data_IF_616119407607
#
_entry.id   IF_616119407607
#
_cell.length_a   1.000
_cell.length_b   1.000
_cell.length_c   1.000
_cell.angle_alpha   90.00
_cell.angle_beta   90.00
_cell.angle_gamma   90.00
#
_symmetry.space_group_name_H-M   'P 1'
#
loop_
_entity.id
_entity.type
_entity.pdbx_description
1 polymer ?
#
# COMPACT_ATOMS: atom_id res chain seq x y z
N UNK A 1 22.22 -2.29 2.35
CA UNK A 1 20.97 -2.46 3.22
C UNK A 1 21.85 -2.74 4.53
N UNK A 2 22.02 -1.92 5.55
CA UNK A 2 22.24 -2.18 6.79
C UNK A 2 21.60 -2.85 7.52
N UNK A 3 21.86 -4.07 7.82
CA UNK A 3 20.68 -4.57 9.16
C UNK A 3 20.74 -4.65 9.99
N UNK A 4 21.49 -3.49 10.44
CA UNK A 4 21.98 -2.76 11.86
C UNK A 4 20.96 -1.52 12.40
N UNK A 5 20.08 -1.41 11.13
CA UNK A 5 18.90 0.20 11.71
C UNK A 5 17.86 -0.85 12.01
N UNK A 6 17.56 -0.28 13.44
CA UNK A 6 16.29 -0.80 13.89
C UNK A 6 14.81 -0.30 13.26
N UNK A 7 13.72 -0.93 13.26
CA UNK A 7 12.91 -0.77 12.66
C UNK A 7 11.79 -0.64 13.53
N UNK A 8 11.17 -0.31 14.21
CA UNK A 8 10.45 -0.06 14.68
C UNK A 8 8.94 -0.27 14.23
N UNK A 9 8.76 1.01 13.14
CA UNK A 9 7.42 1.12 12.89
C UNK A 9 7.07 -0.55 12.62
N UNK A 10 8.18 -0.52 11.28
CA UNK A 10 7.85 -1.40 10.14
C UNK A 10 7.61 -3.13 10.92
N UNK A 11 7.95 -3.55 12.10
CA UNK A 11 7.97 -4.17 13.11
C UNK A 11 6.89 -4.59 13.54
N UNK A 12 6.19 -2.73 14.38
CA UNK A 12 5.16 -2.51 14.96
C UNK A 12 3.73 -2.95 13.74
N UNK A 13 3.67 -2.83 12.43
CA UNK A 13 3.18 -2.80 11.34
C UNK A 13 2.71 -4.54 11.63
N UNK A 14 3.77 -4.72 11.53
CA UNK A 14 4.07 -6.48 10.79
C UNK A 14 2.95 -7.55 12.28
N UNK A 15 3.17 -6.56 13.08
CA UNK A 15 2.77 -7.39 14.55
C UNK A 15 1.35 -7.36 14.52
N UNK A 16 1.10 -5.66 14.58
CA UNK A 16 -0.59 -5.62 14.42
C UNK A 16 -1.46 -6.38 12.90
N UNK A 17 -1.06 -6.23 12.26
CA UNK A 17 -1.72 -7.00 10.86
C UNK A 17 -1.69 -8.53 11.30
N UNK A 18 -0.56 -8.93 11.89
CA UNK A 18 -0.22 -10.56 11.67
C UNK A 18 -1.32 -11.02 13.09
N UNK A 19 -1.60 -10.47 14.34
CA UNK A 19 -2.86 -10.39 15.20
C UNK A 19 -4.09 -10.09 14.97
N UNK A 20 -4.65 -9.21 14.24
CA UNK A 20 -5.67 -8.67 13.82
C UNK A 20 -5.66 -9.91 12.93
N UNK A 21 -5.77 -9.76 11.40
CA UNK A 21 -5.71 -10.31 10.03
C UNK A 21 -5.31 -12.02 10.11
N UNK A 22 -5.12 -12.67 11.02
CA UNK A 22 -4.00 -13.72 10.88
C UNK A 22 -3.76 -14.17 9.42
N UNK A 23 -3.09 -13.30 9.00
CA UNK A 23 -2.79 -13.66 7.61
C UNK A 23 -2.00 -14.83 7.06
N UNK A 24 -2.16 -15.69 6.00
CA UNK A 24 -1.24 -16.60 5.53
C UNK A 24 -0.22 -16.28 4.72
N UNK A 25 0.08 -14.91 4.23
CA UNK A 25 0.61 -14.15 4.02
C UNK A 25 0.96 -12.78 4.15
N UNK A 26 1.63 -12.08 4.22
CA UNK A 26 2.51 -10.80 4.91
C UNK A 26 3.35 -10.24 4.97
N UNK A 27 3.38 -9.46 3.74
CA UNK A 27 5.05 -8.77 3.31
C UNK A 27 4.54 -7.44 3.51
N UNK A 28 5.65 -6.45 4.57
CA UNK A 28 5.56 -4.72 4.97
C UNK A 28 6.96 -4.87 4.17
N UNK A 29 6.94 -3.26 3.47
CA UNK A 29 8.16 -2.83 2.47
C UNK A 29 7.56 -1.27 2.67
N UNK A 30 9.60 -1.02 3.49
CA UNK A 30 9.52 0.17 3.57
C UNK A 30 9.49 1.26 2.06
N UNK A 31 9.33 2.04 1.28
CA UNK A 31 9.66 2.93 0.38
C UNK A 31 9.60 4.59 0.46
N UNK A 32 9.98 4.45 1.77
CA UNK A 32 10.23 5.92 2.26
C UNK A 32 11.69 6.55 1.54
N UNK A 33 12.23 5.23 0.41
CA UNK A 33 13.66 5.87 0.12
C UNK A 33 13.29 6.64 -0.96
N UNK A 34 12.47 6.22 -1.51
CA UNK A 34 11.40 6.17 -2.99
C UNK A 34 11.09 7.94 -3.16
N UNK A 35 10.96 8.70 -2.24
CA UNK A 35 10.52 9.82 -1.59
C UNK A 35 11.99 10.32 -1.36
N UNK A 36 11.74 11.89 -1.39
CA UNK A 36 12.83 13.50 -1.31
C UNK A 36 12.61 13.30 0.79
N UNK A 37 12.77 12.26 1.22
CA UNK A 37 12.92 12.14 2.63
C UNK A 37 13.90 11.29 3.28
N UNK A 38 15.16 11.93 4.54
CA UNK A 38 16.13 11.54 5.04
C UNK A 38 16.14 9.94 5.15
N UNK A 39 17.45 9.44 4.81
CA UNK A 39 17.76 8.06 5.11
C UNK A 39 17.29 7.41 6.31
N UNK A 40 16.74 6.71 6.07
CA UNK A 40 15.99 5.77 7.59
C UNK A 40 14.70 6.22 8.06
N UNK A 41 13.93 7.15 7.16
CA UNK A 41 12.72 7.24 7.29
C UNK A 41 11.93 6.11 7.36
N UNK A 42 10.88 6.55 8.33
CA UNK A 42 9.25 5.27 8.17
C UNK A 42 8.57 5.95 7.64
N UNK A 43 8.00 7.05 6.90
CA UNK A 43 6.90 7.59 6.78
C UNK A 43 5.91 6.58 5.68
N UNK A 44 6.25 6.02 4.66
CA UNK A 44 6.11 5.27 3.39
C UNK A 44 6.49 4.13 3.46
N UNK A 45 4.99 3.22 3.33
CA UNK A 45 4.69 2.04 3.82
C UNK A 45 4.01 1.23 2.63
N UNK A 46 4.29 -0.44 1.83
CA UNK A 46 3.36 -0.82 1.34
C UNK A 46 3.15 -2.44 2.04
N UNK A 47 1.96 -2.65 2.23
CA UNK A 47 1.97 -3.88 2.66
C UNK A 47 1.10 -4.66 1.75
N UNK A 48 1.53 -5.94 1.99
CA UNK A 48 0.76 -7.19 1.37
C UNK A 48 0.00 -8.28 2.13
N UNK A 49 -1.09 -8.23 2.32
CA UNK A 49 -1.84 -8.79 3.23
C UNK A 49 -2.58 -10.11 2.75
N UNK A 50 -2.49 -11.53 2.77
CA UNK A 50 -3.42 -12.48 2.02
C UNK A 50 -4.03 -13.08 3.70
N UNK A 51 -5.35 -12.97 3.47
CA UNK A 51 -6.06 -13.38 4.43
C UNK A 51 -7.58 -14.00 4.11
N UNK A 52 -8.18 -14.83 4.92
CA UNK A 52 -9.35 -15.47 4.12
C UNK A 52 -9.94 -14.60 5.14
N UNK A 53 -10.00 -13.67 5.85
CA UNK A 53 -10.82 -12.79 6.48
C UNK A 53 -11.32 -11.75 5.55
N UNK A 54 -10.49 -11.98 4.08
CA UNK A 54 -11.09 -10.83 2.96
C UNK A 54 -12.48 -11.48 2.09
N UNK A 55 -12.60 -12.52 2.50
CA UNK A 55 -13.73 -13.08 1.41
C UNK A 55 -14.60 -12.76 1.87
N UNK A 56 -15.66 -12.35 0.64
CA UNK A 56 -16.66 -11.78 0.65
C UNK A 56 -16.98 -10.31 0.99
N UNK A 57 -15.49 -9.39 1.33
CA UNK A 57 -15.07 -8.15 0.92
C UNK A 57 -14.45 -7.14 -0.05
N UNK A 58 -15.65 -6.21 -0.31
CA UNK A 58 -14.96 -5.18 -1.19
C UNK A 58 -13.81 -5.29 -0.84
N UNK A 59 -13.06 -4.12 -2.06
CA UNK A 59 -11.94 -3.53 -1.63
C UNK A 59 -11.72 -2.66 -0.86
N UNK A 60 -12.75 -1.85 -1.00
CA UNK A 60 -12.68 -0.79 0.05
C UNK A 60 -13.02 -1.36 1.70
N UNK A 61 -13.95 -2.18 2.11
CA UNK A 61 -13.79 -3.10 3.17
C UNK A 61 -12.58 -3.66 3.82
N UNK A 62 -12.04 -4.12 2.76
CA UNK A 62 -10.67 -4.52 3.19
C UNK A 62 -9.43 -3.59 4.09
N UNK A 63 -9.18 -2.47 2.74
CA UNK A 63 -8.95 -1.52 3.05
C UNK A 63 -8.92 -0.43 4.17
N UNK A 64 -10.60 -0.50 4.53
CA UNK A 64 -11.08 0.38 5.79
C UNK A 64 -10.05 -0.87 6.96
N UNK A 65 -10.37 -2.05 6.91
CA UNK A 65 -9.99 -2.94 7.75
C UNK A 65 -8.45 -2.73 8.29
N UNK A 66 -7.75 -3.08 7.24
CA UNK A 66 -6.32 -2.60 7.50
C UNK A 66 -6.12 -1.25 8.13
N UNK A 67 -6.68 -0.12 7.92
CA UNK A 67 -6.28 1.47 8.28
C UNK A 67 -6.51 1.48 9.63
N UNK A 68 -7.84 0.78 10.16
CA UNK A 68 -8.19 0.69 11.24
C UNK A 68 -7.52 0.09 12.08
N UNK A 69 -6.75 -1.01 11.64
CA UNK A 69 -6.07 -1.73 12.50
C UNK A 69 -4.45 -0.90 12.87
N UNK A 70 -3.99 -0.08 11.81
CA UNK A 70 -2.92 0.94 11.81
C UNK A 70 -3.51 2.11 12.07
N UNK A 71 -4.29 2.66 12.37
CA UNK A 71 -5.22 4.32 12.68
C UNK A 71 -4.16 5.01 13.67
N UNK A 72 -3.92 4.20 14.67
CA UNK A 72 -2.39 4.57 15.76
C UNK A 72 -1.12 5.01 14.57
N UNK A 73 -0.82 4.05 13.93
CA UNK A 73 0.49 4.90 13.81
C UNK A 73 0.19 5.37 12.17
N UNK A 74 -0.77 5.22 11.48
CA UNK A 74 -0.74 5.84 10.48
C UNK A 74 -1.32 8.01 10.90
N UNK A 75 -1.87 7.79 12.40
CA UNK A 75 -2.11 9.74 12.72
C UNK A 75 -0.28 9.85 13.50
N UNK A 76 0.44 9.05 13.98
CA UNK A 76 1.60 9.46 14.43
C UNK A 76 2.83 9.58 13.57
N UNK A 77 3.13 8.45 12.71
CA UNK A 77 4.20 8.59 12.18
C UNK A 77 4.73 7.93 11.37
N UNK A 78 3.11 7.27 10.34
CA UNK A 78 3.39 6.75 8.72
C UNK A 78 2.29 7.89 8.09
N UNK A 79 3.18 8.70 6.85
CA UNK A 79 2.30 9.42 5.90
C UNK A 79 2.09 9.31 4.89
N UNK A 80 2.28 7.68 5.00
CA UNK A 80 1.23 6.89 3.29
C UNK A 80 1.51 5.46 3.24
N UNK A 81 0.36 4.57 3.37
CA UNK A 81 0.17 3.16 3.28
C UNK A 81 -0.13 2.52 2.18
N UNK A 82 0.21 2.05 1.15
CA UNK A 82 -0.04 1.18 -0.22
C UNK A 82 -0.73 -0.13 0.31
N UNK A 83 -1.79 -0.23 0.42
CA UNK A 83 -2.44 -1.78 0.82
C UNK A 83 -2.45 -2.00 -0.38
N UNK A 84 -2.13 -4.24 -0.69
CA UNK A 84 -2.98 -4.93 -1.18
C UNK A 84 -3.15 -6.31 -0.24
N UNK A 85 -4.40 -6.07 -0.30
CA UNK A 85 -5.67 -6.96 0.44
C UNK A 85 -5.75 -8.12 -0.40
N UNK A 86 -5.34 -9.37 0.05
CA UNK A 86 -5.99 -10.11 -1.62
C UNK A 86 -6.39 -11.64 -0.72
N UNK A 87 -7.57 -12.42 -1.23
CA UNK A 87 -7.64 -14.14 -0.98
C UNK A 87 -6.73 -14.51 -1.01
N UNK A 88 -6.59 -15.89 -0.17
CA UNK A 88 -5.70 -17.17 -0.60
C UNK A 88 -5.83 -17.30 -1.84
N UNK A 89 -7.10 -17.95 -2.38
CA UNK A 89 -7.33 -17.83 -3.48
C UNK A 89 -7.15 -16.53 -4.60
N UNK A 90 -7.26 -15.65 -4.55
CA UNK A 90 -6.67 -14.47 -5.13
C UNK A 90 -4.95 -14.16 -5.22
N UNK A 91 -4.00 -15.06 -4.11
CA UNK A 91 -2.68 -15.14 -3.83
C UNK A 91 -2.35 -15.96 -4.78
N UNK A 92 -2.77 -17.54 -4.59
CA UNK A 92 -2.41 -18.58 -5.73
C UNK A 92 -2.77 -18.37 -7.35
N UNK A 93 -3.70 -17.49 -7.65
CA UNK A 93 -4.01 -17.55 -8.98
C UNK A 93 -2.72 -16.18 -9.55
N UNK A 94 -2.33 -15.60 -8.71
CA UNK A 94 -1.26 -14.56 -9.06
C UNK A 94 -0.80 -13.94 -7.59
N UNK A 95 0.58 -14.65 -7.52
CA UNK A 95 1.28 -14.46 -6.26
C UNK A 95 2.38 -12.84 -6.20
N UNK A 96 1.86 -12.40 -7.28
CA UNK A 96 3.12 -10.95 -7.90
C UNK A 96 2.24 -9.74 -6.75
N UNK A 97 3.16 -9.22 -5.91
CA UNK A 97 3.32 -7.98 -5.45
C UNK A 97 3.52 -6.94 -6.83
N UNK A 98 2.01 -6.19 -6.80
CA UNK A 98 2.28 -4.96 -7.81
C UNK A 98 3.29 -3.58 -7.51
N UNK A 99 4.52 -3.53 -8.01
CA UNK A 99 5.30 -2.76 -8.32
C UNK A 99 4.48 -1.41 -7.69
N UNK A 100 5.17 -0.46 -6.86
CA UNK A 100 4.96 1.21 -7.03
C UNK A 100 4.46 1.72 -8.27
N UNK A 101 3.91 2.45 -8.35
CA UNK A 101 4.03 3.10 -9.62
C UNK A 101 5.23 4.35 -9.36
N UNK A 102 6.14 4.49 -10.54
CA UNK A 102 7.06 5.08 -10.44
C UNK A 102 6.61 6.50 -9.97
N UNK A 103 7.26 7.37 -8.67
CA UNK A 103 7.16 8.27 -8.54
C UNK A 103 7.66 9.22 -9.65
N UNK A 104 6.02 10.62 -10.40
CA UNK A 104 6.38 10.89 -10.78
C UNK A 104 6.23 12.77 -10.19
N UNK A 105 7.19 13.16 -9.45
CA UNK A 105 7.67 14.01 -8.50
C UNK A 105 7.49 14.91 -9.77
N UNK A 106 6.91 16.41 -8.91
CA UNK A 106 5.73 16.99 -9.80
C UNK A 106 6.30 18.02 -10.92
N UNK A 107 5.49 18.45 -12.20
CA UNK A 107 6.11 19.34 -12.71
C UNK A 107 4.59 20.41 -12.83
N UNK A 108 5.23 21.22 -12.12
CA UNK A 108 3.82 22.69 -12.80
C UNK A 108 3.07 22.70 -13.87
N UNK A 109 1.45 22.93 -13.35
CA UNK A 109 0.51 23.53 -14.41
C UNK A 109 0.46 22.52 -15.91
N UNK A 110 -0.49 22.00 -16.12
CA UNK A 110 -1.45 22.55 -17.46
C UNK A 110 -2.83 22.42 -17.43
N UNK A 111 -3.55 23.04 -17.71
CA UNK A 111 -5.07 22.63 -18.11
C UNK A 111 -5.70 22.78 -19.66
N UNK A 112 -5.86 21.42 -19.24
CA UNK A 112 -6.00 20.39 -20.66
C UNK A 112 -7.43 19.66 -20.88
N UNK A 113 -8.77 20.21 -20.52
CA UNK A 113 -9.72 19.14 -20.89
C UNK A 113 -9.68 18.76 -22.16
N UNK A 114 -9.32 17.55 -22.12
CA UNK A 114 -9.04 17.24 -23.65
C UNK A 114 -11.01 16.07 -23.76
N UNK A 115 -11.52 17.08 -24.63
CA UNK A 115 -13.64 16.23 -24.43
C UNK A 115 -13.68 16.48 -26.09
N UNK A 116 -13.92 15.01 -26.48
CA UNK A 116 -14.87 14.55 -27.50
C UNK A 116 -15.02 15.10 -29.01
N UNK A 117 -14.30 14.12 -30.01
CA UNK A 117 -14.96 13.47 -31.10
C UNK A 117 -16.16 13.98 -31.48
N UNK A 118 -16.60 13.68 -32.65
CA UNK A 118 -17.64 13.53 -33.36
C UNK A 118 -17.46 12.76 -34.98
N UNK A 119 -17.47 11.78 -34.93
CA UNK A 119 -17.62 10.95 -36.47
C UNK A 119 -19.12 11.62 -37.31
N UNK A 120 -18.33 11.81 -38.86
CA UNK A 120 -19.11 12.17 -39.81
C UNK A 120 -19.31 10.54 -40.34
N UNK A 121 -20.27 9.92 -40.71
CA UNK A 121 -20.91 8.87 -41.59
C UNK A 121 -21.09 9.48 -43.37
N UNK A 122 -20.46 8.87 -43.88
CA UNK A 122 -20.37 9.19 -45.80
C UNK A 122 -22.28 8.68 -45.80
#
# INVERSE_FOLDING_TARGET
MDPSVPRPVETTIRTKLSQALNPEHLEVINESHMHAVPPGSESHFKVLVVSLQFEGLSLLQRHRLVNETLKEELSTCIHALSIQAKTPQQWSSNPSLAKSPPCMGGTRHDHTMAEKLKAGRD
#
